data_IF_788319673943
#
_entry.id   IF_788319673943
#
_cell.length_a   1.000
_cell.length_b   1.000
_cell.length_c   1.000
_cell.angle_alpha   90.00
_cell.angle_beta   90.00
_cell.angle_gamma   90.00
#
_symmetry.space_group_name_H-M   'P 1'
#
loop_
_entity.id
_entity.type
_entity.pdbx_description
1 polymer ?
#
# COMPACT_ATOMS: atom_id res chain seq x y z
N UNK A 1 -15.22 -4.29 -11.04
CA UNK A 1 -15.22 -6.00 -10.54
C UNK A 1 -13.83 -4.99 -8.85
N UNK A 2 -13.48 -4.68 -9.06
CA UNK A 2 -12.11 -4.30 -8.65
C UNK A 2 -12.40 -2.70 -7.39
N UNK A 3 -13.39 -2.07 -8.12
CA UNK A 3 -13.61 -0.81 -7.11
C UNK A 3 -14.65 -1.63 -6.12
N UNK A 4 -15.52 -2.65 -6.30
CA UNK A 4 -16.39 -2.94 -4.89
C UNK A 4 -15.58 -4.02 -4.34
N UNK A 5 -14.13 -4.54 -4.46
CA UNK A 5 -13.79 -5.20 -3.60
C UNK A 5 -12.71 -4.39 -2.66
N UNK A 6 -12.25 -3.55 -3.57
CA UNK A 6 -11.37 -2.16 -2.75
C UNK A 6 -12.13 -1.31 -1.79
N UNK A 7 -13.53 -0.89 -2.06
CA UNK A 7 -14.35 -0.36 -1.26
C UNK A 7 -14.64 -1.11 -0.14
N UNK A 8 -15.16 -2.37 -0.50
CA UNK A 8 -15.29 -2.94 0.75
C UNK A 8 -14.18 -3.39 1.79
N UNK A 9 -13.40 -3.83 1.35
CA UNK A 9 -12.01 -3.70 1.94
C UNK A 9 -11.83 -2.25 2.83
N UNK A 10 -11.64 -1.19 2.22
CA UNK A 10 -11.69 -0.18 2.81
C UNK A 10 -12.42 0.50 4.06
N UNK A 11 -13.77 -0.05 3.76
CA UNK A 11 -15.15 0.02 5.08
C UNK A 11 -15.00 -0.61 6.01
N UNK A 12 -14.81 -2.31 5.87
CA UNK A 12 -14.49 -3.53 6.56
C UNK A 12 -13.40 -3.56 7.49
N UNK A 13 -12.44 -2.54 7.17
CA UNK A 13 -11.01 -2.76 7.71
C UNK A 13 -10.85 -1.35 8.52
N UNK A 14 -12.32 -0.62 8.09
CA UNK A 14 -12.03 0.97 9.16
C UNK A 14 -13.17 0.65 10.00
N UNK A 15 -14.33 -0.40 10.09
CA UNK A 15 -14.87 -1.16 10.76
C UNK A 15 -14.40 -1.62 11.71
N UNK A 16 -13.87 -2.69 11.37
CA UNK A 16 -12.91 -3.89 12.20
C UNK A 16 -11.88 -3.24 12.84
N UNK A 17 -11.06 -1.99 12.99
CA UNK A 17 -10.14 -1.62 13.45
C UNK A 17 -10.96 -0.64 14.57
N UNK A 18 -12.02 -0.02 14.03
CA UNK A 18 -12.37 1.43 14.92
C UNK A 18 -12.03 2.61 14.50
N UNK A 19 -10.68 2.41 13.40
CA UNK A 19 -10.24 3.70 12.95
C UNK A 19 -10.54 4.34 12.00
N UNK A 20 -10.59 5.89 12.50
CA UNK A 20 -10.84 6.75 11.14
C UNK A 20 -9.80 6.88 9.82
N UNK A 21 -10.18 5.47 9.35
CA UNK A 21 -9.59 5.15 7.80
C UNK A 21 -10.43 5.26 6.71
N UNK A 22 -11.76 5.51 6.91
CA UNK A 22 -13.01 4.94 5.69
C UNK A 22 -12.84 5.51 4.62
N UNK A 23 -11.82 5.80 4.14
CA UNK A 23 -11.36 6.32 2.90
C UNK A 23 -10.81 8.02 2.87
N UNK A 24 -10.45 8.53 1.78
CA UNK A 24 -10.61 10.06 1.98
C UNK A 24 -11.16 11.06 1.67
N UNK A 25 -11.55 10.93 2.95
CA UNK A 25 -13.08 12.11 3.38
C UNK A 25 -12.15 13.12 4.33
N UNK A 26 -12.63 14.04 4.50
CA UNK A 26 -12.93 15.08 5.55
C UNK A 26 -13.54 14.45 7.33
N UNK A 27 -11.87 14.57 7.42
CA UNK A 27 -12.60 13.86 9.17
C UNK A 27 -11.81 12.60 9.24
N UNK A 28 -11.29 12.01 8.45
CA UNK A 28 -10.64 10.55 8.43
C UNK A 28 -8.90 10.72 8.49
N UNK A 29 -8.38 10.29 8.77
CA UNK A 29 -6.84 10.18 9.23
C UNK A 29 -6.70 10.02 7.35
N UNK A 30 -5.55 10.54 7.15
CA UNK A 30 -4.57 10.73 6.02
C UNK A 30 -3.89 10.02 5.78
N UNK A 31 -4.76 8.57 5.81
CA UNK A 31 -4.12 7.77 5.03
C UNK A 31 -4.16 7.26 3.16
N UNK A 32 -3.30 7.16 2.81
CA UNK A 32 -2.94 6.70 1.01
C UNK A 32 -2.02 6.39 0.80
N UNK A 33 -1.98 5.77 -0.53
CA UNK A 33 -0.73 5.15 -1.42
C UNK A 33 -1.27 6.39 -2.73
N UNK A 34 0.44 6.90 -3.31
CA UNK A 34 0.08 6.76 -4.38
C UNK A 34 1.04 5.76 -5.77
N UNK A 35 0.78 5.62 -6.33
CA UNK A 35 1.05 4.78 -7.74
C UNK A 35 1.61 5.78 -8.38
N UNK A 36 2.45 4.45 -9.18
CA UNK A 36 3.50 4.92 -9.56
C UNK A 36 2.62 5.26 -11.53
N UNK A 37 2.54 6.65 -11.75
CA UNK A 37 2.46 6.75 -12.77
C UNK A 37 2.87 6.36 -14.54
N UNK A 38 4.13 5.87 -14.15
CA UNK A 38 5.36 5.49 -15.22
C UNK A 38 4.76 3.73 -15.35
N UNK A 39 4.38 3.17 -14.33
CA UNK A 39 4.12 1.51 -14.37
C UNK A 39 3.50 0.85 -15.69
N UNK A 40 3.80 0.57 -16.64
CA UNK A 40 3.82 0.19 -17.74
C UNK A 40 2.10 -0.22 -17.77
N UNK A 41 1.64 -0.92 -16.85
CA UNK A 41 -0.20 -1.77 -16.35
C UNK A 41 -1.23 -0.12 -16.17
N UNK A 42 -0.20 0.67 -15.33
CA UNK A 42 -1.19 1.75 -15.01
C UNK A 42 -0.77 3.01 -15.81
N UNK A 43 -0.01 3.12 -16.38
CA UNK A 43 -0.10 4.04 -17.38
C UNK A 43 -1.17 4.44 -18.55
N UNK A 44 -0.99 5.45 -18.89
CA UNK A 44 -2.97 5.58 -19.43
C UNK A 44 -3.62 5.60 -19.55
N UNK A 45 -3.56 4.42 -18.23
CA UNK A 45 -5.32 4.25 -18.14
C UNK A 45 -6.52 4.95 -17.91
N UNK A 46 -8.13 4.97 -17.85
CA UNK A 46 -8.77 5.95 -17.51
C UNK A 46 -8.92 5.80 -16.36
N UNK A 47 -9.49 6.63 -15.44
CA UNK A 47 -9.24 6.90 -13.63
C UNK A 47 -10.39 5.63 -13.36
N UNK A 48 -11.23 5.58 -14.22
CA UNK A 48 -12.73 4.12 -13.48
C UNK A 48 -11.20 2.48 -13.94
N UNK A 49 -10.32 2.74 -14.76
CA UNK A 49 -9.70 1.25 -14.90
C UNK A 49 -8.61 0.99 -13.70
N UNK A 50 -8.18 2.36 -13.46
CA UNK A 50 -7.01 2.33 -13.01
C UNK A 50 -7.00 1.27 -11.21
N UNK A 51 -8.29 1.19 -10.84
CA UNK A 51 -8.42 -0.11 -9.62
C UNK A 51 -8.52 -1.19 -10.23
N UNK A 52 -8.96 -1.46 -11.03
CA UNK A 52 -9.02 -2.86 -12.04
C UNK A 52 -8.05 -3.26 -12.53
N UNK A 53 -6.86 -2.35 -13.00
CA UNK A 53 -5.58 -2.54 -13.78
C UNK A 53 -4.60 -2.78 -11.82
N UNK A 54 -4.45 -2.24 -11.29
CA UNK A 54 -3.72 -2.01 -9.85
C UNK A 54 -4.19 -3.81 -9.30
N UNK A 55 -5.37 -3.99 -8.82
CA UNK A 55 -5.78 -5.52 -8.44
C UNK A 55 -5.46 -6.61 -9.53
N UNK A 56 -5.63 -6.51 -10.75
CA UNK A 56 -5.55 -7.87 -11.60
C UNK A 56 -4.69 -7.84 -12.38
N UNK A 57 -3.54 -6.99 -12.70
CA UNK A 57 -2.77 -6.92 -13.59
C UNK A 57 -1.58 -7.40 -12.75
N UNK A 58 -0.61 -8.47 -13.61
CA UNK A 58 1.08 -8.69 -13.04
C UNK A 58 1.74 -7.30 -13.32
N UNK A 59 1.99 -7.15 -12.02
CA UNK A 59 3.46 -6.11 -12.27
C UNK A 59 4.61 -6.90 -12.05
N UNK A 60 5.51 -6.07 -12.81
CA UNK A 60 7.09 -6.32 -12.33
C UNK A 60 7.40 -6.15 -11.51
N UNK A 61 7.23 -4.86 -10.80
CA UNK A 61 7.61 -4.28 -9.50
C UNK A 61 6.15 -3.88 -8.96
N UNK A 62 6.47 -3.48 -7.85
CA UNK A 62 5.04 -2.64 -6.52
C UNK A 62 4.64 -1.74 -7.00
N UNK A 63 3.85 -1.24 -7.99
CA UNK A 63 3.36 -0.20 -8.85
C UNK A 63 2.90 0.97 -7.37
N UNK A 64 2.71 0.42 -6.13
CA UNK A 64 2.84 1.68 -5.20
C UNK A 64 4.21 2.39 -4.80
N UNK A 65 4.24 3.68 -5.42
CA UNK A 65 5.34 4.16 -5.31
C UNK A 65 5.75 5.15 -4.09
N UNK A 66 4.21 6.03 -3.25
CA UNK A 66 4.74 6.21 -2.03
C UNK A 66 3.54 6.13 -1.19
N UNK A 67 4.09 5.75 0.57
CA UNK A 67 2.96 5.67 1.05
C UNK A 67 2.61 6.96 2.33
N UNK A 68 1.38 7.13 2.46
CA UNK A 68 1.71 7.92 3.70
C UNK A 68 0.29 7.48 4.70
N UNK A 69 0.78 8.02 6.08
CA UNK A 69 0.14 7.45 7.49
C UNK A 69 -0.21 8.44 8.22
N UNK A 70 -1.24 8.83 8.60
CA UNK A 70 -1.78 10.14 8.94
C UNK A 70 -1.38 11.29 8.91
N UNK A 71 -0.90 11.38 7.55
CA UNK A 71 -0.06 12.66 6.79
C UNK A 71 1.33 13.11 6.67
N UNK A 72 1.88 11.58 7.46
CA UNK A 72 3.38 11.42 7.04
C UNK A 72 3.40 10.97 5.98
N UNK A 73 4.24 10.87 5.49
CA UNK A 73 5.18 10.33 3.56
C UNK A 73 5.76 9.07 4.71
N UNK A 74 5.63 7.81 4.69
CA UNK A 74 6.64 6.76 5.09
C UNK A 74 7.26 5.83 4.15
N UNK A 75 6.93 5.71 3.13
CA UNK A 75 7.49 5.43 1.77
C UNK A 75 7.70 6.41 1.13
N UNK A 76 8.51 6.57 0.39
CA UNK A 76 9.09 7.70 -0.73
C UNK A 76 9.82 6.52 -2.01
N UNK A 77 9.42 6.85 -3.13
CA UNK A 77 9.80 6.39 -3.92
C UNK A 77 9.75 4.66 -4.01
N UNK A 78 9.20 3.92 -3.31
CA UNK A 78 9.30 2.68 -2.88
C UNK A 78 10.27 2.55 -1.67
N UNK A 79 10.67 3.25 -1.07
CA UNK A 79 11.69 3.01 0.19
C UNK A 79 11.12 3.45 1.47
N UNK A 80 10.57 2.68 1.92
CA UNK A 80 10.76 2.73 3.61
C UNK A 80 12.21 3.25 4.68
N UNK A 81 12.26 4.55 5.61
CA UNK A 81 13.35 4.86 6.22
C UNK A 81 14.27 3.55 7.26
N UNK A 82 13.56 2.78 7.36
CA UNK A 82 13.76 1.90 8.21
C UNK A 82 14.14 0.21 7.76
N UNK A 83 14.08 0.06 6.56
CA UNK A 83 13.82 -0.93 5.39
C UNK A 83 15.10 -2.10 5.16
N UNK A 84 16.43 -1.67 5.78
CA UNK A 84 17.35 -1.88 5.79
C UNK A 84 17.40 -2.27 7.29
N UNK A 85 17.49 -1.86 8.11
CA UNK A 85 17.73 -2.21 9.86
C UNK A 85 16.23 -3.44 9.81
N UNK A 86 15.16 -3.18 9.54
CA UNK A 86 14.31 -4.14 9.41
C UNK A 86 14.55 -5.31 8.88
N UNK A 87 15.33 -5.72 7.87
CA UNK A 87 15.76 -6.55 7.23
C UNK A 87 16.73 -7.21 7.66
N UNK A 88 17.71 -6.62 8.29
CA UNK A 88 18.93 -7.06 9.06
C UNK A 88 18.61 -7.63 10.42
N UNK A 89 17.70 -7.26 11.17
CA UNK A 89 16.79 -7.55 12.38
C UNK A 89 16.03 -8.88 12.27
N UNK A 90 15.44 -9.02 10.96
CA UNK A 90 14.65 -10.35 10.38
C UNK A 90 15.62 -11.70 10.13
N UNK A 91 16.23 -11.05 9.39
CA UNK A 91 17.65 -12.07 9.01
C UNK A 91 18.56 -12.68 10.21
N UNK A 92 18.72 -12.43 11.37
CA UNK A 92 19.16 -12.22 12.46
C UNK A 92 18.26 -13.08 13.14
N UNK A 93 17.07 -12.53 13.52
CA UNK A 93 16.05 -13.34 14.42
C UNK A 93 15.65 -14.85 13.61
N UNK A 94 15.66 -14.97 12.27
CA UNK A 94 15.67 -16.33 11.61
C UNK A 94 16.33 -17.39 11.67
N UNK A 95 18.20 -16.84 11.73
CA UNK A 95 19.02 -17.39 11.99
C UNK A 95 19.29 -17.91 13.36
N UNK A 96 18.59 -17.11 13.81
CA UNK A 96 18.51 -17.62 15.87
C UNK A 96 17.54 -18.58 15.76
N UNK A 97 16.33 -18.56 15.13
CA UNK A 97 15.44 -19.26 15.65
C UNK A 97 15.64 -20.48 14.71
N UNK A 98 16.17 -20.90 13.67
CA UNK A 98 16.34 -21.98 12.71
C UNK A 98 17.75 -22.72 13.47
N UNK A 99 18.59 -22.22 14.47
CA UNK A 99 20.04 -22.92 14.64
C UNK A 99 19.03 -24.56 15.72
N UNK A 100 18.91 -25.37 15.26
CA UNK A 100 18.70 -26.47 15.67
C UNK A 100 20.30 -27.08 15.61
#
# INVERSE_FOLDING_TARGET
MADRLFAQAVSGGALATGRRVAGLLAGQRADFAVLDGEDVNLANRAPDQLLSALVFCEHEDNPVRDVYVGGRQVVAAGHHALEGSARAAYRATVSELLKD
#
